data_IF_493377083771
#
_entry.id   IF_493377083771
#
_cell.length_a   1.000
_cell.length_b   1.000
_cell.length_c   1.000
_cell.angle_alpha   90.00
_cell.angle_beta   90.00
_cell.angle_gamma   90.00
#
_symmetry.space_group_name_H-M   'P 1'
#
loop_
_entity.id
_entity.type
_entity.pdbx_description
1 polymer ?
#
# COMPACT_ATOMS: atom_id res chain seq x y z
N UNK A 1 35.77 3.02 24.77
CA UNK A 1 34.62 3.11 25.09
C UNK A 1 34.46 4.71 24.56
N UNK A 2 34.10 4.72 23.71
CA UNK A 2 33.27 5.99 23.06
C UNK A 2 31.51 5.98 22.90
N UNK A 3 31.11 6.36 24.05
CA UNK A 3 29.32 6.30 24.21
C UNK A 3 29.15 7.45 23.84
N UNK A 4 28.36 7.38 22.43
CA UNK A 4 27.78 8.15 21.39
C UNK A 4 26.64 9.02 22.56
N UNK A 5 26.38 10.04 22.76
CA UNK A 5 25.67 10.28 23.99
C UNK A 5 23.74 9.93 23.52
N UNK A 6 23.17 9.85 24.22
CA UNK A 6 22.00 8.93 23.92
C UNK A 6 21.23 10.75 23.84
N UNK A 7 20.67 11.43 22.80
CA UNK A 7 19.86 12.06 22.57
C UNK A 7 18.47 11.69 23.69
N UNK A 8 18.23 12.53 24.36
CA UNK A 8 17.31 12.13 25.15
C UNK A 8 16.08 12.57 24.74
N UNK A 9 15.35 11.78 23.38
CA UNK A 9 14.33 11.57 22.66
C UNK A 9 13.31 11.56 23.61
N UNK A 10 12.59 12.54 24.28
CA UNK A 10 11.75 12.72 25.19
C UNK A 10 10.25 11.89 24.36
N UNK A 11 9.64 10.75 25.58
CA UNK A 11 8.69 9.56 24.70
C UNK A 11 7.57 10.60 24.18
N UNK A 12 6.93 10.15 23.02
CA UNK A 12 5.89 10.55 22.58
C UNK A 12 5.01 9.77 22.35
N UNK A 13 3.77 10.79 22.91
CA UNK A 13 2.25 9.51 22.84
C UNK A 13 1.57 10.82 21.80
N UNK A 14 1.26 9.37 20.99
CA UNK A 14 0.44 10.09 19.92
C UNK A 14 -0.40 9.02 19.25
N UNK A 15 -1.86 9.86 18.95
CA UNK A 15 -2.54 8.67 18.14
C UNK A 15 -3.03 8.30 16.97
N UNK A 16 -2.88 7.69 15.78
CA UNK A 16 -2.54 7.92 14.65
C UNK A 16 -3.83 6.49 13.50
N UNK A 17 -3.55 6.49 12.39
CA UNK A 17 -4.06 5.62 11.71
C UNK A 17 -3.55 4.94 10.67
N UNK A 18 -3.16 3.83 10.69
CA UNK A 18 -2.15 2.99 9.88
C UNK A 18 -2.55 2.78 7.98
N UNK A 19 -1.56 3.71 7.27
CA UNK A 19 -1.55 3.67 6.08
C UNK A 19 -1.23 2.60 5.41
N UNK A 20 0.05 2.33 5.64
CA UNK A 20 0.73 1.34 4.76
C UNK A 20 1.44 -0.03 5.89
N UNK A 21 1.67 -0.93 5.69
CA UNK A 21 2.21 -2.11 6.24
C UNK A 21 3.20 -2.90 5.09
N UNK A 22 4.96 -2.51 5.50
CA UNK A 22 5.90 -3.33 4.96
C UNK A 22 6.87 -3.63 6.19
N UNK A 23 7.28 -5.12 5.44
CA UNK A 23 8.11 -5.96 5.62
C UNK A 23 9.24 -6.20 5.33
N UNK A 24 10.69 -5.99 5.66
CA UNK A 24 12.11 -5.85 5.71
C UNK A 24 13.09 -6.80 5.87
N UNK A 25 13.95 -6.76 5.28
CA UNK A 25 15.20 -8.02 5.71
C UNK A 25 16.07 -7.37 5.30
N UNK A 26 16.98 -6.57 6.86
CA UNK A 26 18.14 -6.20 6.95
C UNK A 26 18.87 -7.41 7.50
N UNK A 27 20.04 -7.65 6.84
CA UNK A 27 21.13 -8.26 7.68
C UNK A 27 20.94 -9.86 8.92
N UNK A 28 20.06 -10.32 7.85
CA UNK A 28 19.50 -11.59 7.53
C UNK A 28 18.00 -11.39 9.09
N UNK A 29 17.67 -9.79 10.11
CA UNK A 29 16.66 -9.24 10.63
C UNK A 29 15.53 -9.06 10.47
N UNK A 30 14.74 -9.14 10.61
CA UNK A 30 13.10 -8.65 10.17
C UNK A 30 13.31 -7.49 10.76
N UNK A 31 12.54 -6.46 9.93
CA UNK A 31 11.86 -5.39 10.09
C UNK A 31 10.02 -5.37 10.26
N UNK A 32 9.89 -4.59 10.49
CA UNK A 32 8.40 -4.12 10.38
C UNK A 32 8.20 -2.78 10.02
N UNK A 33 8.05 -2.40 9.13
CA UNK A 33 7.67 -0.86 9.50
C UNK A 33 6.37 -0.59 8.76
N UNK A 34 5.38 0.45 9.21
CA UNK A 34 4.32 0.85 9.01
C UNK A 34 4.29 2.29 8.83
N UNK A 35 3.44 3.26 8.48
CA UNK A 35 3.33 4.03 8.22
C UNK A 35 1.53 4.85 8.79
N UNK A 36 1.83 6.14 9.44
CA UNK A 36 0.29 5.99 9.55
C UNK A 36 0.34 7.72 9.90
N UNK A 37 -1.14 8.16 9.47
CA UNK A 37 -1.34 9.35 9.19
C UNK A 37 -2.21 9.97 10.74
N UNK A 38 -1.65 11.21 11.10
CA UNK A 38 -1.67 11.53 12.81
C UNK A 38 -2.25 13.07 12.37
N UNK A 39 -2.95 13.19 13.76
CA UNK A 39 -3.25 15.57 13.46
C UNK A 39 -1.68 15.90 13.50
N UNK A 40 -0.74 15.43 13.80
CA UNK A 40 0.31 15.82 13.56
C UNK A 40 1.32 15.71 12.29
N UNK A 41 0.85 15.07 11.22
CA UNK A 41 1.34 14.36 10.36
C UNK A 41 1.93 13.01 10.04
N UNK A 42 2.28 12.54 8.82
CA UNK A 42 2.86 11.16 9.31
C UNK A 42 3.89 10.66 9.81
N UNK A 43 3.84 9.56 10.39
CA UNK A 43 4.63 8.90 11.55
C UNK A 43 4.86 7.60 10.95
N UNK A 44 6.32 7.23 10.93
CA UNK A 44 7.07 5.80 10.63
C UNK A 44 7.15 5.57 12.01
N UNK A 45 6.81 4.12 11.89
CA UNK A 45 7.17 3.19 13.14
C UNK A 45 7.94 2.04 12.76
N UNK A 46 9.12 1.55 12.76
CA UNK A 46 9.88 0.64 12.59
C UNK A 46 10.39 -0.02 13.87
N UNK A 47 9.50 -1.67 13.95
CA UNK A 47 9.99 -2.32 14.61
C UNK A 47 10.82 -3.62 14.19
N UNK A 48 12.33 -3.24 14.77
CA UNK A 48 13.35 -3.63 14.58
C UNK A 48 13.46 -5.49 15.18
N UNK A 49 14.60 -6.18 14.75
CA UNK A 49 14.81 -7.30 15.48
C UNK A 49 13.25 -8.09 15.62
N UNK A 50 11.99 -8.36 14.51
CA UNK A 50 11.47 -8.97 14.61
C UNK A 50 10.95 -10.82 14.49
N UNK A 51 10.39 -11.86 14.97
CA UNK A 51 10.69 -12.81 14.77
C UNK A 51 9.59 -13.29 13.49
N UNK A 52 9.78 -14.34 12.55
CA UNK A 52 8.42 -14.87 12.14
C UNK A 52 7.93 -15.66 12.61
N UNK A 53 6.73 -16.31 13.05
CA UNK A 53 6.27 -17.21 13.60
C UNK A 53 5.43 -18.39 13.42
N UNK A 54 5.49 -19.73 13.63
CA UNK A 54 4.54 -20.86 12.96
C UNK A 54 4.94 -22.03 14.14
N UNK A 55 3.95 -22.87 14.22
CA UNK A 55 4.06 -24.01 14.83
C UNK A 55 3.70 -25.67 14.32
N UNK A 56 4.26 -26.67 15.50
CA UNK A 56 4.06 -28.16 14.36
C UNK A 56 3.83 -28.71 15.89
N UNK A 57 3.22 -29.81 15.25
CA UNK A 57 2.75 -30.77 16.82
C UNK A 57 3.67 -31.08 17.89
N UNK A 58 3.50 -31.33 19.02
CA UNK A 58 4.65 -31.11 19.41
C UNK A 58 5.05 -32.65 19.79
N UNK A 59 4.45 -33.78 19.28
CA UNK A 59 4.46 -35.03 18.96
C UNK A 59 6.02 -35.25 17.43
N UNK A 60 5.74 -34.10 16.55
CA UNK A 60 6.52 -34.05 15.79
C UNK A 60 7.87 -32.77 15.73
N UNK A 61 7.68 -32.73 17.23
CA UNK A 61 9.22 -31.67 17.28
C UNK A 61 10.70 -31.81 17.65
N UNK A 62 10.85 -33.35 18.02
CA UNK A 62 11.68 -33.79 17.87
C UNK A 62 12.48 -33.95 16.59
N UNK A 63 11.20 -35.01 15.53
CA UNK A 63 11.69 -34.73 14.56
C UNK A 63 11.91 -33.92 13.55
N UNK A 64 11.11 -32.65 13.63
CA UNK A 64 11.17 -31.22 13.23
C UNK A 64 12.42 -30.45 13.56
N UNK A 65 13.06 -30.87 14.56
CA UNK A 65 14.28 -30.23 15.25
C UNK A 65 15.71 -31.13 14.84
N UNK A 66 15.79 -31.89 14.35
CA UNK A 66 16.41 -33.18 13.61
C UNK A 66 16.98 -32.25 12.18
N UNK A 67 15.98 -32.50 11.69
CA UNK A 67 15.72 -31.81 10.16
C UNK A 67 16.04 -30.24 10.09
N UNK A 68 15.71 -29.64 11.00
CA UNK A 68 16.57 -28.10 11.27
C UNK A 68 18.14 -27.99 11.88
N UNK A 69 18.48 -28.92 12.34
CA UNK A 69 19.85 -28.78 12.89
C UNK A 69 20.84 -28.06 12.35
N UNK A 70 20.82 -28.19 11.00
CA UNK A 70 21.99 -27.28 10.36
C UNK A 70 21.33 -25.79 9.63
N UNK A 71 20.54 -25.28 10.21
CA UNK A 71 19.78 -23.86 10.15
C UNK A 71 20.01 -23.08 11.22
N UNK A 72 20.32 -22.00 11.09
CA UNK A 72 20.34 -21.20 11.98
C UNK A 72 19.31 -19.97 12.18
N UNK A 73 19.46 -19.22 13.10
CA UNK A 73 18.48 -18.21 12.52
C UNK A 73 17.15 -17.95 13.34
N UNK A 74 17.00 -19.55 13.95
CA UNK A 74 16.15 -20.07 14.45
C UNK A 74 15.65 -20.83 15.93
N UNK A 75 14.75 -20.41 16.72
CA UNK A 75 14.19 -20.98 18.36
C UNK A 75 13.15 -21.74 18.41
N UNK A 76 13.39 -21.87 19.59
CA UNK A 76 11.48 -22.91 19.99
C UNK A 76 11.37 -22.89 21.10
N UNK A 77 10.02 -22.39 21.45
CA UNK A 77 9.47 -22.78 23.17
C UNK A 77 8.54 -23.63 23.18
N UNK A 78 8.14 -23.69 24.04
CA UNK A 78 7.01 -24.78 24.70
C UNK A 78 5.73 -23.59 24.19
N UNK A 79 4.50 -24.32 24.26
CA UNK A 79 3.05 -23.54 23.96
C UNK A 79 2.09 -23.89 24.76
N UNK A 80 1.05 -22.91 25.01
CA UNK A 80 -0.01 -23.31 26.24
C UNK A 80 -0.93 -24.06 24.85
N UNK A 81 -0.65 -23.86 23.29
CA UNK A 81 -2.01 -23.50 22.36
C UNK A 81 -1.41 -25.32 22.05
N UNK A 82 -3.19 -25.62 21.06
CA UNK A 82 -3.29 -26.73 20.63
C UNK A 82 -3.64 -26.74 19.72
N UNK A 83 -3.56 -27.58 18.36
CA UNK A 83 -4.41 -27.62 16.89
C UNK A 83 -5.85 -28.11 17.29
N UNK A 84 -6.51 -28.49 16.19
CA UNK A 84 -8.16 -28.91 16.06
C UNK A 84 -8.10 -30.06 16.55
N UNK A 85 -7.08 -30.74 16.67
CA UNK A 85 -7.03 -32.51 16.88
C UNK A 85 -6.59 -32.44 18.79
N UNK A 86 -7.04 -31.20 19.26
CA UNK A 86 -6.38 -31.26 20.54
C UNK A 86 -4.45 -30.95 21.25
N UNK A 87 -4.20 -31.88 20.37
CA UNK A 87 -2.59 -31.94 20.41
C UNK A 87 -1.85 -31.04 20.37
N UNK A 88 -1.32 -30.91 21.78
CA UNK A 88 -0.10 -29.81 21.95
C UNK A 88 0.81 -29.70 20.84
N UNK A 89 1.17 -28.14 20.95
CA UNK A 89 1.79 -27.23 19.62
C UNK A 89 3.34 -26.95 20.26
N UNK A 90 4.45 -26.95 19.42
CA UNK A 90 5.63 -26.26 20.01
C UNK A 90 5.61 -25.31 19.34
N UNK A 91 5.83 -24.13 19.60
CA UNK A 91 6.51 -22.95 18.16
C UNK A 91 7.70 -22.47 18.27
N UNK A 92 7.78 -22.25 17.02
CA UNK A 92 8.92 -22.20 16.33
C UNK A 92 9.22 -20.59 15.60
N UNK A 93 10.37 -19.91 16.00
CA UNK A 93 10.47 -18.81 15.70
C UNK A 93 11.76 -18.63 14.62
N UNK A 94 11.83 -18.08 13.99
CA UNK A 94 12.64 -17.65 13.21
C UNK A 94 13.10 -15.99 12.82
N UNK A 95 14.36 -15.80 12.56
CA UNK A 95 14.76 -14.23 12.63
C UNK A 95 14.42 -13.59 10.95
N UNK A 96 14.04 -14.63 10.40
CA UNK A 96 13.71 -14.18 8.41
C UNK A 96 12.46 -14.56 8.14
N UNK A 97 11.65 -14.64 7.02
CA UNK A 97 11.09 -14.81 5.92
C UNK A 97 11.88 -15.75 5.47
N UNK A 98 12.97 -15.79 4.75
CA UNK A 98 13.48 -16.83 4.17
C UNK A 98 14.25 -18.26 5.13
N UNK A 99 14.05 -17.74 6.21
CA UNK A 99 14.87 -18.94 6.97
C UNK A 99 13.02 -19.97 7.58
N UNK A 100 12.05 -18.84 7.78
CA UNK A 100 10.63 -19.79 8.15
C UNK A 100 10.00 -20.72 7.23
N UNK A 101 10.06 -20.09 5.57
CA UNK A 101 9.82 -20.70 4.16
C UNK A 101 10.85 -21.71 4.20
N UNK A 102 12.12 -21.92 4.24
CA UNK A 102 13.15 -22.88 4.52
C UNK A 102 13.25 -23.74 5.15
N UNK A 103 12.56 -23.56 6.25
CA UNK A 103 12.41 -24.46 6.95
C UNK A 103 10.47 -25.08 7.00
N UNK A 104 9.86 -24.43 6.88
CA UNK A 104 8.34 -24.87 6.27
C UNK A 104 8.61 -26.26 4.85
N UNK A 105 9.13 -25.66 4.25
CA UNK A 105 9.28 -26.58 3.17
C UNK A 105 10.25 -27.95 3.27
N UNK A 106 11.17 -27.63 4.41
CA UNK A 106 11.79 -29.26 4.74
C UNK A 106 11.02 -29.98 6.15
N UNK A 107 9.94 -29.36 6.32
CA UNK A 107 9.48 -29.95 7.46
C UNK A 107 8.13 -31.10 6.45
N UNK A 108 7.31 -30.23 5.83
CA UNK A 108 6.89 -30.47 4.94
C UNK A 108 6.60 -31.61 3.99
N UNK A 109 7.91 -31.21 3.51
CA UNK A 109 8.37 -32.66 2.40
C UNK A 109 8.90 -33.89 3.04
N UNK A 110 8.61 -33.69 4.36
CA UNK A 110 8.69 -34.95 5.46
C UNK A 110 7.47 -35.35 5.67
N UNK A 111 6.38 -34.57 5.83
CA UNK A 111 5.34 -35.06 6.09
C UNK A 111 5.27 -34.30 7.62
N UNK A 112 5.97 -33.62 7.83
CA UNK A 112 5.47 -32.88 9.24
C UNK A 112 4.58 -31.60 8.91
N UNK A 113 3.43 -31.52 9.61
CA UNK A 113 2.50 -30.52 9.40
C UNK A 113 2.75 -29.35 10.04
N UNK A 114 2.78 -28.06 9.30
CA UNK A 114 3.39 -26.45 9.99
C UNK A 114 2.27 -25.34 9.97
N UNK A 115 2.07 -24.97 11.05
CA UNK A 115 0.87 -24.34 11.00
C UNK A 115 0.90 -23.00 11.25
N UNK A 116 0.37 -22.07 10.29
CA UNK A 116 0.57 -20.50 10.55
C UNK A 116 1.21 -20.06 10.08
N UNK A 117 2.12 -20.68 8.96
CA UNK A 117 3.41 -20.68 8.39
C UNK A 117 3.21 -19.30 7.26
N UNK A 118 2.01 -19.00 6.78
CA UNK A 118 1.70 -18.06 5.84
C UNK A 118 0.92 -16.64 6.37
N UNK A 119 0.89 -16.80 8.06
CA UNK A 119 0.51 -15.46 8.52
C UNK A 119 2.09 -14.76 8.00
N UNK A 120 1.40 -13.64 7.34
CA UNK A 120 2.73 -12.24 7.17
C UNK A 120 2.48 -11.71 8.73
N UNK A 121 4.10 -11.78 9.10
CA UNK A 121 4.73 -11.06 10.32
C UNK A 121 4.40 -9.52 10.28
N UNK A 122 3.88 -8.79 9.47
CA UNK A 122 3.38 -7.59 10.00
C UNK A 122 1.80 -7.47 10.10
N UNK A 123 1.09 -8.60 9.80
CA UNK A 123 -0.44 -8.34 9.87
C UNK A 123 -0.55 -9.20 11.11
N UNK A 124 0.53 -10.36 11.33
CA UNK A 124 0.77 -11.18 13.02
C UNK A 124 1.02 -10.10 14.09
N UNK A 125 1.48 -8.90 14.18
CA UNK A 125 2.03 -8.15 14.97
C UNK A 125 0.42 -7.37 15.05
N UNK A 126 0.00 -6.93 14.24
CA UNK A 126 -1.01 -5.84 14.13
C UNK A 126 -2.46 -6.64 14.86
N UNK A 127 -2.55 -8.39 14.34
CA UNK A 127 -3.92 -8.82 14.83
C UNK A 127 -3.55 -9.40 16.42
N UNK A 128 -2.66 -9.97 16.72
CA UNK A 128 -1.93 -10.32 18.07
C UNK A 128 -2.91 -9.05 19.05
N UNK A 129 -2.44 -7.88 18.79
CA UNK A 129 -2.66 -6.45 19.74
C UNK A 129 -4.19 -6.21 19.16
N UNK A 130 -5.05 -6.97 18.38
CA UNK A 130 -6.72 -6.19 17.78
C UNK A 130 -6.41 -5.05 17.17
N UNK A 131 -5.28 -4.62 16.89
CA UNK A 131 -4.76 -3.32 16.06
C UNK A 131 -5.13 -3.92 14.56
N UNK A 132 -6.49 -2.69 14.21
CA UNK A 132 -7.34 -3.21 12.82
C UNK A 132 -6.46 -1.69 11.91
N UNK A 133 -6.89 -0.77 12.41
CA UNK A 133 -6.29 0.25 11.34
C UNK A 133 -5.78 1.48 12.80
N UNK A 134 -6.88 2.35 13.46
CA UNK A 134 -6.29 2.90 14.41
C UNK A 134 -5.65 2.42 15.54
N UNK A 135 -4.74 3.03 15.93
CA UNK A 135 -3.52 3.03 16.79
C UNK A 135 -3.39 3.94 18.08
N UNK A 136 -2.64 3.89 19.26
CA UNK A 136 -1.97 4.85 20.15
C UNK A 136 -0.15 3.93 19.71
N UNK A 137 0.30 5.19 19.43
CA UNK A 137 2.02 5.24 19.34
C UNK A 137 2.63 5.67 20.94
N UNK A 138 3.34 5.17 21.32
CA UNK A 138 4.68 5.58 23.00
C UNK A 138 5.97 5.01 22.55
N UNK A 139 6.57 5.86 22.35
CA UNK A 139 8.40 5.34 22.24
C UNK A 139 8.97 6.76 21.90
N UNK A 140 10.20 6.55 21.53
CA UNK A 140 10.94 7.79 21.43
C UNK A 140 10.91 7.58 20.16
N UNK A 141 10.48 9.18 19.68
CA UNK A 141 10.55 9.90 18.02
C UNK A 141 11.69 10.43 17.73
N UNK A 142 12.04 10.43 16.70
CA UNK A 142 13.15 11.28 16.06
C UNK A 142 12.37 12.19 15.32
N UNK A 143 12.78 13.57 14.92
CA UNK A 143 12.02 14.34 13.46
C UNK A 143 12.99 13.71 12.67
N UNK A 144 12.39 13.70 11.42
CA UNK A 144 12.68 13.64 9.98
C UNK A 144 11.94 14.37 8.81
N UNK A 145 12.60 14.36 7.94
CA UNK A 145 12.32 15.34 7.14
C UNK A 145 10.87 14.82 6.61
N UNK A 146 10.01 15.81 7.14
CA UNK A 146 8.49 15.87 7.20
C UNK A 146 7.79 14.73 7.60
N UNK A 147 8.28 13.88 8.82
CA UNK A 147 7.71 12.76 9.32
C UNK A 147 8.10 12.44 10.59
N UNK A 148 7.57 11.69 11.93
CA UNK A 148 8.71 11.45 13.20
C UNK A 148 8.62 9.68 12.75
N UNK A 149 9.48 9.39 12.88
CA UNK A 149 10.06 7.79 12.60
C UNK A 149 10.66 7.85 14.42
N UNK A 150 9.64 6.69 14.58
CA UNK A 150 9.86 5.66 15.53
C UNK A 150 10.55 4.27 16.01
N UNK A 151 11.15 3.91 16.83
CA UNK A 151 12.19 2.68 16.57
C UNK A 151 11.30 1.80 17.32
N UNK A 152 10.86 0.75 17.58
CA UNK A 152 10.59 -0.15 18.49
C UNK A 152 9.33 0.39 19.63
N UNK A 153 8.32 1.68 18.97
CA UNK A 153 7.39 2.31 19.85
C UNK A 153 6.24 0.69 20.44
N UNK A 154 5.61 1.23 21.64
CA UNK A 154 4.38 0.14 21.72
C UNK A 154 3.57 0.97 21.28
N UNK A 155 3.01 -0.47 20.62
CA UNK A 155 1.33 -0.09 19.86
C UNK A 155 0.10 -0.46 20.56
N UNK A 156 -0.97 0.02 20.71
CA UNK A 156 -2.83 -0.15 21.21
C UNK A 156 -3.45 0.37 20.24
N UNK A 157 -3.92 -0.65 20.09
CA UNK A 157 -5.56 -0.29 19.35
C UNK A 157 -6.80 0.67 20.17
N UNK A 158 -6.93 1.53 18.88
CA UNK A 158 -7.70 2.47 18.93
C UNK A 158 -8.85 2.98 18.35
N UNK A 159 -10.10 3.73 18.28
CA UNK A 159 -11.01 3.82 17.33
C UNK A 159 -10.68 5.53 16.73
N UNK A 160 -9.31 5.72 17.04
CA UNK A 160 -9.05 6.78 16.46
C UNK A 160 -9.31 6.92 14.74
N UNK A 161 -10.29 8.00 13.64
CA UNK A 161 -10.55 8.07 12.72
C UNK A 161 -9.49 9.63 12.11
N UNK A 162 -8.33 9.34 10.30
CA UNK A 162 -7.93 10.60 10.74
C UNK A 162 -8.73 11.21 9.60
N UNK A 163 -8.04 12.36 9.24
CA UNK A 163 -8.27 13.39 8.43
C UNK A 163 -7.52 12.99 7.19
N UNK A 164 -7.90 12.78 6.25
CA UNK A 164 -6.76 12.03 4.94
C UNK A 164 -6.24 13.06 4.18
N UNK A 165 -4.97 13.82 3.56
CA UNK A 165 -5.28 15.09 2.40
C UNK A 165 -5.16 13.98 1.13
N UNK A 166 -5.38 14.18 -0.02
CA UNK A 166 -5.52 13.20 -1.06
C UNK A 166 -5.35 14.31 -2.25
N UNK A 167 -4.73 13.36 -3.16
CA UNK A 167 -4.49 13.82 -4.90
C UNK A 167 -5.18 13.16 -5.67
N UNK A 168 -6.43 13.81 -6.46
CA UNK A 168 -6.46 12.79 -7.68
C UNK A 168 -5.65 13.18 -8.81
N UNK A 169 -5.49 11.99 -9.28
CA UNK A 169 -3.88 11.91 -10.28
C UNK A 169 -5.05 11.24 -11.63
N UNK A 170 -4.16 11.77 -12.37
CA UNK A 170 -4.84 11.26 -14.38
C UNK A 170 -3.66 11.71 -15.17
N UNK A 171 -3.30 10.58 -15.83
CA UNK A 171 -2.29 10.86 -16.73
C UNK A 171 -2.78 10.63 -18.93
N UNK A 172 -2.39 11.78 -19.24
CA UNK A 172 -2.36 11.76 -21.13
C UNK A 172 -1.17 11.38 -21.83
N UNK A 173 -1.79 10.63 -22.38
CA UNK A 173 -0.52 9.47 -23.12
C UNK A 173 -1.15 9.39 -24.94
N UNK A 174 0.29 9.60 -25.45
CA UNK A 174 0.34 9.01 -26.91
C UNK A 174 -0.23 7.61 -26.75
N UNK A 175 -1.70 7.38 -27.74
CA UNK A 175 -2.32 6.65 -28.14
C UNK A 175 -2.26 5.50 -29.04
N UNK A 176 -1.11 5.41 -30.05
CA UNK A 176 -0.64 4.81 -31.25
C UNK A 176 0.99 5.23 -30.96
N UNK A 177 1.78 4.11 -31.42
CA UNK A 177 3.02 4.18 -31.84
C UNK A 177 4.14 4.32 -30.54
N UNK A 178 5.24 4.56 -30.38
CA UNK A 178 5.85 4.93 -29.49
C UNK A 178 5.24 5.64 -27.94
N UNK A 179 5.47 4.54 -26.84
CA UNK A 179 5.01 4.98 -25.38
C UNK A 179 5.87 6.41 -24.95
N UNK A 180 4.84 7.44 -25.00
CA UNK A 180 5.34 8.85 -24.53
C UNK A 180 4.32 9.16 -23.78
N UNK A 181 4.41 10.25 -22.31
CA UNK A 181 3.98 10.78 -21.92
C UNK A 181 3.56 12.18 -22.31
N UNK A 182 2.12 12.82 -22.23
CA UNK A 182 2.15 13.91 -22.63
C UNK A 182 1.81 14.92 -21.55
N UNK A 183 0.78 14.57 -20.26
CA UNK A 183 0.51 15.61 -19.28
C UNK A 183 0.64 14.65 -18.08
N UNK A 184 0.55 15.12 -17.10
CA UNK A 184 -0.22 14.63 -15.74
C UNK A 184 -0.53 15.82 -14.97
N UNK A 185 -2.22 15.61 -15.01
CA UNK A 185 -3.22 16.34 -14.49
C UNK A 185 -3.07 15.79 -12.55
N UNK A 186 -2.88 16.68 -11.93
CA UNK A 186 -3.12 16.79 -10.58
C UNK A 186 -4.47 17.80 -9.71
N UNK A 187 -5.33 16.99 -9.14
CA UNK A 187 -6.64 17.50 -8.79
C UNK A 187 -6.20 17.36 -6.68
N UNK A 188 -6.34 18.76 -6.12
CA UNK A 188 -6.99 18.56 -4.48
C UNK A 188 -7.51 19.38 -4.61
N UNK A 189 -8.05 19.82 -2.67
CA UNK A 189 -9.10 20.41 -2.12
C UNK A 189 -8.45 22.14 -2.93
N UNK A 190 -6.89 22.62 -2.69
CA UNK A 190 -6.92 23.89 -2.74
C UNK A 190 -5.59 24.04 -4.52
N UNK A 191 -5.31 23.11 -5.25
CA UNK A 191 -4.07 22.64 -6.21
C UNK A 191 -5.19 22.70 -7.28
N UNK A 192 -5.13 22.72 -8.27
CA UNK A 192 -5.39 22.29 -9.72
C UNK A 192 -4.37 22.81 -10.39
N UNK A 193 -3.62 21.28 -11.34
CA UNK A 193 -2.16 21.32 -11.66
C UNK A 193 -2.32 20.68 -13.05
N UNK A 194 -1.79 20.97 -14.05
CA UNK A 194 -1.12 19.94 -15.27
C UNK A 194 0.09 20.26 -15.36
N UNK A 195 1.10 19.20 -15.47
CA UNK A 195 2.70 18.95 -15.88
C UNK A 195 2.33 18.52 -17.16
N UNK A 196 2.77 19.39 -18.10
CA UNK A 196 2.64 18.99 -18.90
C UNK A 196 3.84 19.15 -20.73
N UNK A 197 4.72 17.90 -21.38
CA UNK A 197 5.55 18.21 -22.11
C UNK A 197 5.33 19.04 -23.15
N UNK A 198 6.30 19.91 -23.38
CA UNK A 198 6.66 20.65 -24.56
C UNK A 198 7.55 21.39 -24.87
N UNK A 199 8.23 20.71 -26.11
CA UNK A 199 9.27 20.78 -26.74
C UNK A 199 9.89 22.57 -26.73
N UNK A 200 9.14 23.39 -27.44
CA UNK A 200 8.97 24.60 -27.52
C UNK A 200 8.61 25.65 -27.24
N UNK A 201 8.06 24.52 -25.46
CA UNK A 201 7.64 25.90 -24.58
C UNK A 201 8.22 26.50 -23.88
N UNK A 202 8.14 28.48 -23.94
CA UNK A 202 8.37 28.64 -22.41
C UNK A 202 7.76 28.72 -21.67
N UNK A 203 7.73 28.53 -20.63
CA UNK A 203 6.97 29.01 -19.23
C UNK A 203 5.93 30.23 -19.29
N UNK A 204 4.48 29.68 -19.52
CA UNK A 204 3.63 30.64 -20.10
C UNK A 204 3.45 31.82 -18.41
N UNK A 205 3.25 31.05 -17.44
CA UNK A 205 3.35 31.81 -15.97
C UNK A 205 1.62 31.60 -15.73
N UNK A 206 1.26 30.86 -16.28
CA UNK A 206 -0.09 29.95 -16.03
C UNK A 206 -0.03 29.24 -14.60
N UNK A 207 -0.41 30.06 -13.96
CA UNK A 207 -0.21 28.69 -12.48
C UNK A 207 -1.02 27.32 -12.13
N UNK A 208 -2.12 27.23 -13.52
CA UNK A 208 -2.57 25.78 -13.56
C UNK A 208 -1.64 24.67 -14.44
N UNK A 209 -1.48 25.48 -16.04
CA UNK A 209 -0.40 24.61 -16.95
C UNK A 209 0.94 25.05 -16.56
N UNK A 210 2.08 24.00 -16.23
CA UNK A 210 2.89 24.23 -16.41
C UNK A 210 3.82 23.24 -17.58
N UNK A 211 4.29 24.25 -18.21
CA UNK A 211 5.44 22.77 -19.85
C UNK A 211 6.73 23.08 -18.96
N UNK A 212 7.10 21.63 -19.72
CA UNK A 212 8.13 21.17 -19.10
C UNK A 212 9.26 20.55 -20.86
N UNK A 213 10.27 21.11 -21.00
CA UNK A 213 10.80 20.66 -22.49
C UNK A 213 10.67 18.88 -22.77
N UNK A 214 10.95 18.28 -22.30
CA UNK A 214 10.89 16.80 -22.02
C UNK A 214 9.88 15.90 -20.78
N UNK A 215 9.93 14.44 -20.99
CA UNK A 215 9.42 13.66 -19.99
C UNK A 215 10.13 13.52 -18.48
N UNK A 216 11.34 13.92 -18.54
CA UNK A 216 12.51 13.95 -17.79
C UNK A 216 12.06 14.21 -16.87
N UNK A 217 11.95 16.38 -17.25
CA UNK A 217 11.99 17.36 -16.51
C UNK A 217 10.55 17.25 -16.14
N UNK A 218 9.46 17.00 -16.68
CA UNK A 218 8.11 16.79 -16.41
C UNK A 218 8.05 15.94 -14.84
N UNK A 219 8.42 14.83 -15.14
CA UNK A 219 8.38 13.52 -14.41
C UNK A 219 9.25 14.13 -12.72
N UNK A 220 10.33 14.75 -12.80
CA UNK A 220 11.32 15.50 -11.63
C UNK A 220 10.28 16.50 -11.23
N UNK A 221 9.78 17.01 -11.97
CA UNK A 221 9.01 18.47 -11.59
C UNK A 221 7.14 17.96 -10.59
N UNK A 222 7.21 16.47 -10.84
CA UNK A 222 5.96 16.16 -10.91
C UNK A 222 6.11 15.37 -9.12
N UNK A 223 7.58 14.11 -9.36
CA UNK A 223 7.84 14.07 -7.84
C UNK A 223 8.38 14.84 -7.06
N UNK A 224 9.32 16.02 -7.37
CA UNK A 224 9.12 16.62 -6.29
C UNK A 224 7.66 17.99 -5.75
N UNK A 225 7.35 18.13 -6.62
CA UNK A 225 5.75 18.41 -6.39
C UNK A 225 4.96 17.99 -5.20
N UNK A 226 4.98 16.45 -5.60
CA UNK A 226 4.24 15.47 -4.43
C UNK A 226 4.99 15.21 -3.27
N UNK A 227 6.20 15.16 -3.56
CA UNK A 227 7.04 15.55 -2.18
C UNK A 227 6.85 16.59 -1.31
N UNK A 228 6.48 17.79 -1.66
CA UNK A 228 6.37 18.90 -1.31
C UNK A 228 4.73 19.14 -0.87
N UNK A 229 4.01 18.90 -1.30
CA UNK A 229 2.74 18.74 -1.54
C UNK A 229 1.97 17.37 0.03
N UNK A 230 2.97 16.03 0.07
CA UNK A 230 2.93 15.17 1.05
C UNK A 230 1.60 14.78 1.05
N UNK A 231 0.90 13.69 0.11
CA UNK A 231 -0.44 13.87 0.63
C UNK A 231 -0.59 12.09 1.02
N UNK A 232 -1.47 11.97 1.89
CA UNK A 232 -1.79 10.46 2.31
C UNK A 232 -2.49 9.75 1.32
N UNK A 233 -3.18 10.58 0.52
CA UNK A 233 -3.80 9.24 -0.15
C UNK A 233 -3.69 9.86 -1.53
N UNK A 234 -3.36 8.91 -2.86
CA UNK A 234 -3.51 8.79 -4.37
C UNK A 234 -4.91 8.42 -4.78
N UNK A 235 -5.53 9.20 -5.28
CA UNK A 235 -7.01 8.72 -5.82
C UNK A 235 -6.75 8.93 -7.81
N UNK A 236 -7.49 7.59 -7.84
CA UNK A 236 -7.47 7.73 -9.42
C UNK A 236 -8.65 6.97 -10.31
N UNK A 237 -8.76 6.98 -11.45
CA UNK A 237 -9.45 5.85 -11.93
C UNK A 237 -8.90 4.72 -13.10
N UNK A 238 -8.70 3.50 -12.75
CA UNK A 238 -7.38 2.46 -13.21
C UNK A 238 -6.12 3.03 -12.62
N UNK A 239 -6.20 3.79 -11.85
CA UNK A 239 -4.59 4.73 -10.87
C UNK A 239 -3.23 3.38 -11.39
N UNK A 240 -4.16 2.37 -10.08
CA UNK A 240 -3.19 1.68 -9.97
C UNK A 240 -2.50 0.82 -11.61
N UNK A 241 -3.30 0.28 -11.91
CA UNK A 241 -2.69 -0.25 -13.72
C UNK A 241 -2.77 0.20 -15.16
N UNK A 242 -3.03 1.59 -14.98
CA UNK A 242 -2.86 2.25 -15.83
C UNK A 242 -1.64 3.92 -15.53
N UNK A 243 -2.12 4.65 -14.68
CA UNK A 243 -1.43 5.89 -14.58
C UNK A 243 0.11 5.04 -13.43
N UNK A 244 -0.25 5.15 -12.95
CA UNK A 244 0.73 4.28 -11.93
C UNK A 244 2.55 3.41 -12.92
N UNK A 245 1.36 2.25 -13.41
CA UNK A 245 2.51 1.40 -14.15
C UNK A 245 2.63 2.47 -15.47
N UNK A 246 2.30 3.19 -16.21
CA UNK A 246 2.90 3.91 -17.52
C UNK A 246 4.12 4.89 -16.47
N UNK A 247 3.53 5.46 -15.44
CA UNK A 247 4.86 6.38 -14.46
C UNK A 247 5.74 5.70 -14.68
N UNK A 248 5.53 4.18 -14.10
CA UNK A 248 6.77 3.62 -13.57
C UNK A 248 7.45 2.84 -15.03
N UNK A 249 6.49 2.25 -16.11
CA UNK A 249 7.34 2.40 -17.55
C UNK A 249 8.53 3.29 -17.88
N UNK A 250 7.61 4.85 -17.89
CA UNK A 250 8.43 6.01 -18.41
C UNK A 250 9.59 6.02 -17.41
N UNK A 251 9.76 6.05 -16.45
CA UNK A 251 10.85 6.16 -15.28
C UNK A 251 11.89 5.37 -15.68
N UNK A 252 11.38 4.08 -16.13
CA UNK A 252 12.34 2.89 -16.12
C UNK A 252 13.28 3.40 -17.58
N UNK A 253 12.60 3.35 -18.43
CA UNK A 253 13.02 4.15 -20.02
C UNK A 253 13.57 4.87 -19.43
N UNK A 254 13.67 6.10 -18.78
CA UNK A 254 14.68 7.35 -18.46
C UNK A 254 15.36 6.80 -17.48
N UNK A 255 15.82 5.63 -17.16
CA UNK A 255 16.82 5.08 -15.81
C UNK A 255 16.41 6.26 -14.53
N UNK A 256 15.20 6.68 -14.64
CA UNK A 256 14.77 7.19 -13.02
C UNK A 256 13.75 6.50 -11.98
N UNK A 257 14.22 6.59 -10.51
CA UNK A 257 13.69 5.71 -9.78
C UNK A 257 11.87 6.36 -9.83
N UNK A 258 11.26 6.07 -9.41
CA UNK A 258 10.05 6.34 -9.46
C UNK A 258 9.09 6.38 -7.57
N UNK A 259 9.89 7.28 -7.08
CA UNK A 259 9.81 7.59 -5.80
C UNK A 259 8.61 8.06 -4.82
N UNK A 260 7.74 7.50 -5.24
CA UNK A 260 6.31 8.23 -4.97
C UNK A 260 6.02 8.08 -3.52
N UNK A 261 6.83 7.11 -3.14
CA UNK A 261 6.84 6.76 -1.26
C UNK A 261 7.13 8.45 -0.67
N UNK A 262 6.58 7.90 0.66
CA UNK A 262 7.40 9.29 1.27
C UNK A 262 8.69 8.79 2.03
N UNK A 263 9.41 9.71 2.31
CA UNK A 263 11.24 9.03 2.46
C UNK A 263 12.12 8.81 1.09
N UNK A 264 11.31 9.07 0.01
CA UNK A 264 11.75 8.91 -1.21
C UNK A 264 12.11 7.64 -1.46
N UNK A 265 10.96 6.96 -1.05
CA UNK A 265 10.93 5.59 -1.38
C UNK A 265 10.18 5.28 -2.74
N UNK A 266 10.90 3.78 -3.61
CA UNK A 266 10.46 3.71 -4.47
C UNK A 266 8.85 2.98 -4.60
N UNK A 267 7.93 3.02 -5.75
CA UNK A 267 6.74 2.19 -5.51
C UNK A 267 7.46 0.42 -5.53
N UNK A 268 6.45 -0.23 -4.87
CA UNK A 268 6.87 -1.97 -4.67
C UNK A 268 6.14 -2.54 -5.54
N UNK A 269 6.09 -3.51 -6.81
CA UNK A 269 5.11 -3.49 -7.31
C UNK A 269 5.04 -5.15 -7.24
N UNK A 270 3.63 -5.83 -7.13
CA UNK A 270 3.24 -7.29 -7.35
C UNK A 270 2.46 -7.56 -7.99
N UNK A 271 2.68 -8.37 -9.05
CA UNK A 271 1.95 -8.73 -9.89
C UNK A 271 0.95 -10.19 -9.41
N UNK A 272 -0.29 -10.04 -9.61
CA UNK A 272 -1.19 -10.97 -9.31
C UNK A 272 -0.85 -12.46 -10.09
N UNK A 273 -1.13 -13.26 -9.35
CA UNK A 273 -0.56 -14.83 -10.13
C UNK A 273 -1.49 -15.26 -11.05
N UNK A 274 -3.00 -14.84 -11.09
CA UNK A 274 -3.98 -15.24 -11.73
C UNK A 274 -4.73 -14.17 -12.96
N UNK A 275 -4.15 -13.11 -13.10
CA UNK A 275 -3.89 -12.28 -13.87
C UNK A 275 -2.48 -11.21 -14.67
N UNK A 276 -1.92 -12.02 -15.30
CA UNK A 276 -0.86 -11.28 -15.63
C UNK A 276 -0.96 -9.41 -16.20
N UNK A 277 -2.07 -9.13 -16.15
CA UNK A 277 -2.84 -7.75 -16.33
C UNK A 277 -2.58 -6.72 -15.30
N UNK A 278 -2.88 -7.35 -14.08
CA UNK A 278 -3.00 -6.99 -12.81
C UNK A 278 -1.66 -6.37 -11.97
N UNK A 279 -1.62 -5.93 -11.32
CA UNK A 279 -0.87 -5.21 -10.69
C UNK A 279 -1.66 -4.60 -8.77
N UNK A 280 -0.51 -4.74 -8.24
CA UNK A 280 -0.62 -4.33 -6.95
C UNK A 280 0.52 -3.65 -6.87
N UNK A 281 0.14 -2.08 -6.22
CA UNK A 281 0.99 -0.90 -5.59
C UNK A 281 1.14 -1.03 -4.24
N UNK A 282 2.27 -0.91 -4.03
CA UNK A 282 2.92 -0.66 -2.34
C UNK A 282 3.68 1.14 -2.57
N UNK A 283 3.14 2.17 -2.22
CA UNK A 283 3.62 3.03 -1.84
C UNK A 283 3.58 3.46 -0.90
N UNK A 284 5.35 3.54 -0.56
CA UNK A 284 5.07 3.77 1.47
C UNK A 284 4.91 4.97 2.22
N UNK A 285 4.18 4.84 2.88
CA UNK A 285 3.52 5.85 3.64
C UNK A 285 2.27 6.72 2.98
N UNK A 286 2.16 6.14 1.74
CA UNK A 286 0.71 6.44 0.78
C UNK A 286 -0.02 5.59 0.77
N UNK A 287 -1.40 5.89 0.86
CA UNK A 287 -2.84 5.11 0.26
C UNK A 287 -2.70 5.10 -1.16
N UNK A 288 -2.80 4.40 -2.04
CA UNK A 288 -3.46 4.18 -3.61
C UNK A 288 -4.99 3.65 -3.75
N UNK A 289 -6.06 4.01 -3.76
CA UNK A 289 -7.72 3.82 -3.72
C UNK A 289 -7.79 4.35 -5.39
N UNK A 290 -7.81 3.30 -5.80
CA UNK A 290 -8.40 3.35 -7.65
C UNK A 290 -10.21 3.02 -7.52
N UNK A 291 -10.52 3.95 -7.98
CA UNK A 291 -11.90 4.05 -7.88
C UNK A 291 -12.77 2.96 -8.38
N UNK A 292 -12.69 2.42 -10.03
CA UNK A 292 -12.92 1.20 -10.23
C UNK A 292 -13.15 -0.01 -9.59
N UNK A 293 -11.91 -0.28 -7.97
CA UNK A 293 -11.96 -1.53 -7.49
C UNK A 293 -12.19 -1.12 -5.92
N UNK A 294 -12.55 0.28 -5.65
CA UNK A 294 -13.09 0.39 -4.29
C UNK A 294 -14.18 0.28 -4.35
N UNK A 295 -15.34 1.31 -5.71
CA UNK A 295 -15.99 1.11 -5.83
C UNK A 295 -16.96 -0.46 -6.09
N UNK A 296 -16.54 -1.22 -6.40
CA UNK A 296 -16.71 -2.89 -6.75
C UNK A 296 -16.51 -3.49 -4.84
N UNK A 297 -15.88 -2.45 -4.27
CA UNK A 297 -15.82 -3.22 -2.90
C UNK A 297 -16.92 -2.82 -2.17
N UNK A 298 -17.24 -1.49 -2.38
CA UNK A 298 -18.13 -0.93 -2.10
C UNK A 298 -19.88 -1.28 -2.79
N UNK A 299 -19.59 -2.49 -3.37
CA UNK A 299 -21.06 -3.08 -3.68
C UNK A 299 -21.88 -2.78 -4.88
N UNK A 300 -21.32 -0.98 -5.38
CA UNK A 300 -21.96 -0.75 -6.79
C UNK A 300 -21.24 -1.92 -8.19
N UNK A 301 -22.43 -1.35 -8.57
CA UNK A 301 -22.58 -2.31 -9.87
C UNK A 301 -23.44 -1.29 -10.84
N UNK A 302 -22.40 -0.94 -11.84
CA UNK A 302 -22.27 -0.58 -13.34
C UNK A 302 -22.24 -1.26 -14.65
N UNK A 303 -23.01 -1.07 -15.45
CA UNK A 303 -23.05 -2.27 -16.68
C UNK A 303 -21.61 -2.13 -17.02
N UNK A 304 -20.67 -1.22 -17.23
CA UNK A 304 -19.38 -0.39 -17.78
C UNK A 304 -19.18 0.63 -16.29
N UNK A 305 -17.33 0.22 -16.07
CA UNK A 305 -16.98 1.32 -15.26
C UNK A 305 -16.03 2.05 -15.96
N UNK A 306 -16.25 2.68 -17.00
CA UNK A 306 -15.55 3.81 -17.34
C UNK A 306 -16.18 5.25 -16.73
N UNK A 307 -14.65 6.08 -16.74
CA UNK A 307 -14.96 6.91 -15.96
C UNK A 307 -16.39 7.89 -16.54
N UNK A 308 -16.44 7.94 -17.72
CA UNK A 308 -17.44 8.42 -18.07
C UNK A 308 -18.84 8.12 -18.04
N UNK A 309 -19.03 6.86 -18.08
CA UNK A 309 -20.37 6.40 -18.09
C UNK A 309 -20.69 6.44 -16.06
N UNK A 310 -19.47 6.43 -15.40
CA UNK A 310 -20.07 6.14 -13.65
C UNK A 310 -20.18 7.92 -13.77
N UNK A 311 -19.25 9.02 -14.18
CA UNK A 311 -19.39 10.32 -14.17
C UNK A 311 -20.96 10.75 -14.04
N UNK A 312 -21.27 10.27 -15.75
CA UNK A 312 -22.57 10.70 -16.05
C UNK A 312 -24.02 9.51 -15.21
N UNK A 313 -23.94 9.13 -14.99
CA UNK A 313 -24.97 8.12 -13.99
C UNK A 313 -24.62 8.98 -12.37
N UNK A 314 -23.43 9.23 -11.92
CA UNK A 314 -23.74 9.65 -10.36
C UNK A 314 -23.73 11.13 -10.25
N UNK A 315 -22.80 11.86 -11.16
CA UNK A 315 -22.69 13.27 -11.34
C UNK A 315 -23.41 14.47 -12.36
N UNK A 316 -24.47 13.24 -13.09
CA UNK A 316 -24.78 14.01 -14.13
C UNK A 316 -24.19 14.65 -15.60
N UNK A 317 -23.10 14.37 -15.26
CA UNK A 317 -21.76 15.07 -16.49
C UNK A 317 -20.52 14.12 -16.46
N UNK A 318 -20.21 14.30 -18.15
CA UNK A 318 -19.01 13.50 -18.31
C UNK A 318 -18.02 14.52 -18.60
N UNK A 319 -17.17 13.09 -19.62
CA UNK A 319 -15.93 14.21 -19.92
C UNK A 319 -15.91 15.33 -21.08
N UNK A 320 -15.17 16.39 -21.26
CA UNK A 320 -15.56 17.49 -22.49
C UNK A 320 -15.28 16.33 -23.92
N UNK A 321 -14.70 15.56 -23.71
CA UNK A 321 -14.77 14.77 -25.24
C UNK A 321 -15.83 13.46 -25.54
N UNK A 322 -16.89 13.69 -26.71
CA UNK A 322 -18.17 13.73 -26.63
C UNK A 322 -17.93 12.16 -27.90
N UNK A 323 -16.97 11.93 -28.33
CA UNK A 323 -16.65 10.51 -29.13
C UNK A 323 -15.33 9.98 -28.72
N UNK A 324 -16.10 8.69 -27.92
CA UNK A 324 -15.76 7.47 -27.72
C UNK A 324 -14.14 6.67 -28.84
N UNK A 325 -14.84 6.73 -29.68
CA UNK A 325 -13.89 6.14 -30.40
C UNK A 325 -12.99 6.88 -31.45
N UNK A 326 -12.77 8.18 -31.09
CA UNK A 326 -12.06 9.01 -31.76
C UNK A 326 -10.83 9.60 -30.58
N UNK A 327 -11.40 9.35 -29.72
CA UNK A 327 -10.77 9.92 -28.49
C UNK A 327 -9.08 9.63 -27.88
N UNK A 328 -8.43 8.82 -28.82
CA UNK A 328 -6.80 8.39 -28.51
C UNK A 328 -6.34 10.04 -29.69
N UNK A 329 -7.39 9.82 -31.05
CA UNK A 329 -6.78 10.71 -31.99
C UNK A 329 -6.86 12.21 -31.88
N UNK A 330 -8.07 12.76 -31.06
CA UNK A 330 -8.02 13.92 -30.30
C UNK A 330 -7.20 13.75 -29.41
N UNK A 331 -7.19 13.47 -28.07
CA UNK A 331 -5.48 13.80 -27.48
C UNK A 331 -4.35 13.91 -28.07
N UNK A 332 -3.87 13.13 -29.01
CA UNK A 332 -3.13 13.57 -29.99
C UNK A 332 -3.21 14.97 -30.58
N UNK A 333 -4.34 15.01 -31.04
CA UNK A 333 -4.58 16.32 -32.19
C UNK A 333 -4.49 17.69 -30.93
N UNK A 334 -5.15 17.51 -29.58
CA UNK A 334 -4.74 18.59 -28.71
C UNK A 334 -3.30 19.05 -28.34
N UNK A 335 -2.94 17.57 -28.08
CA UNK A 335 -1.51 17.75 -27.46
C UNK A 335 -0.77 18.77 -28.59
N UNK A 336 -0.99 18.56 -29.92
CA UNK A 336 -0.22 18.68 -30.80
C UNK A 336 -0.68 20.86 -31.37
N UNK A 337 -2.19 20.93 -31.44
CA UNK A 337 -2.76 22.07 -31.94
C UNK A 337 -3.18 23.06 -30.68
N UNK A 338 -3.10 22.22 -29.20
CA UNK A 338 -4.35 23.54 -28.34
C UNK A 338 -4.07 22.29 -26.91
N UNK A 339 -2.62 22.88 -26.36
CA UNK A 339 -2.48 22.13 -24.83
C UNK A 339 -3.31 23.03 -23.80
N UNK A 340 -3.93 23.96 -23.72
CA UNK A 340 -4.38 24.38 -23.13
C UNK A 340 -5.92 23.77 -22.68
N UNK A 341 -6.65 23.28 -23.96
CA UNK A 341 -7.58 22.32 -23.95
C UNK A 341 -7.22 20.60 -23.73
N UNK A 342 -6.07 20.55 -23.88
CA UNK A 342 -5.78 19.14 -23.37
C UNK A 342 -5.53 18.93 -22.18
N UNK A 343 -4.72 20.19 -20.98
CA UNK A 343 -4.93 20.43 -19.71
C UNK A 343 -6.22 20.59 -19.35
N UNK A 344 -7.07 21.43 -19.85
CA UNK A 344 -8.38 21.42 -19.34
C UNK A 344 -9.36 19.91 -19.17
N UNK A 345 -8.68 18.92 -19.84
CA UNK A 345 -9.71 18.13 -20.00
C UNK A 345 -9.02 16.77 -19.40
N UNK A 346 -7.27 17.08 -19.40
CA UNK A 346 -6.79 15.79 -18.25
C UNK A 346 -7.12 16.58 -16.81
N UNK A 347 -7.47 17.82 -16.51
CA UNK A 347 -7.84 18.02 -15.21
C UNK A 347 -9.41 18.04 -14.69
N UNK A 348 -10.17 18.14 -15.74
CA UNK A 348 -11.31 17.38 -15.73
C UNK A 348 -12.06 16.24 -15.31
N UNK A 349 -10.81 14.92 -16.04
CA UNK A 349 -10.51 13.54 -15.16
C UNK A 349 -10.02 13.86 -14.31
N UNK A 350 -9.40 14.52 -13.46
CA UNK A 350 -9.12 14.60 -11.97
C UNK A 350 -10.10 14.87 -11.27
N UNK A 351 -10.89 15.91 -11.80
CA UNK A 351 -12.35 16.25 -11.06
C UNK A 351 -13.37 15.17 -10.94
N UNK A 352 -13.60 15.07 -11.89
CA UNK A 352 -14.73 13.75 -11.99
C UNK A 352 -14.26 12.58 -11.31
N UNK A 353 -13.29 12.35 -10.85
CA UNK A 353 -12.69 11.02 -9.56
C UNK A 353 -13.05 11.58 -8.44
N UNK A 354 -12.77 13.13 -8.26
CA UNK A 354 -12.02 13.98 -7.07
C UNK A 354 -14.04 14.03 -6.43
N UNK A 355 -14.96 14.38 -6.89
CA UNK A 355 -16.12 14.94 -7.33
C UNK A 355 -17.04 13.42 -7.14
N UNK A 356 -16.65 11.64 -7.94
CA UNK A 356 -17.04 10.68 -7.45
C UNK A 356 -16.64 10.38 -5.80
N UNK A 357 -15.59 10.56 -5.70
CA UNK A 357 -15.11 10.09 -3.98
C UNK A 357 -15.70 10.54 -2.99
N UNK A 358 -16.20 12.29 -3.34
CA UNK A 358 -16.67 13.25 -2.16
C UNK A 358 -17.99 12.68 -2.02
N UNK A 359 -18.75 12.47 -3.48
CA UNK A 359 -20.15 12.20 -3.29
C UNK A 359 -20.67 11.37 -2.52
N UNK A 360 -19.75 10.21 -3.16
CA UNK A 360 -20.14 8.47 -2.57
C UNK A 360 -19.61 7.98 -1.12
N UNK A 361 -18.43 9.30 -0.54
CA UNK A 361 -18.00 8.87 0.95
C UNK A 361 -16.89 7.70 0.60
N UNK A 362 -16.36 7.42 -0.49
CA UNK A 362 -15.42 6.71 -0.62
C UNK A 362 -14.19 6.40 0.61
N UNK A 363 -13.77 7.41 0.76
CA UNK A 363 -12.63 7.71 1.55
C UNK A 363 -12.98 6.91 3.12
N UNK A 364 -13.83 7.58 3.50
CA UNK A 364 -14.96 7.25 4.77
C UNK A 364 -14.83 6.07 5.27
N UNK A 365 -15.65 5.36 3.19
CA UNK A 365 -15.98 4.21 3.46
C UNK A 365 -14.62 3.18 3.65
N UNK A 366 -13.21 3.90 2.71
CA UNK A 366 -12.27 2.68 3.11
C UNK A 366 -12.00 2.90 4.07
N UNK A 367 -11.71 3.95 5.15
CA UNK A 367 -11.03 4.23 6.15
C UNK A 367 -12.05 3.67 7.73
N UNK A 368 -13.68 3.28 7.40
CA UNK A 368 -14.48 2.46 8.33
C UNK A 368 -13.93 0.45 7.97
N UNK A 369 -14.05 0.34 6.38
CA UNK A 369 -13.68 -0.84 6.06
C UNK A 369 -12.80 -1.53 7.16
N UNK A 370 -11.14 -0.71 7.16
CA UNK A 370 -9.90 -0.53 7.41
C UNK A 370 -10.08 -1.36 8.79
N UNK A 371 -10.68 -0.18 9.47
CA UNK A 371 -11.15 -0.41 10.95
C UNK A 371 -11.35 -1.54 11.37
N UNK A 372 -13.10 -1.46 10.98
CA UNK A 372 -13.46 -3.09 11.05
C UNK A 372 -13.20 -4.46 11.17
N UNK A 373 -12.35 -4.54 9.80
CA UNK A 373 -11.54 -5.31 9.64
C UNK A 373 -10.46 -6.04 9.53
N UNK A 374 -9.19 -4.76 9.71
CA UNK A 374 -8.09 -5.31 9.58
C UNK A 374 -7.47 -5.58 8.53
N UNK A 375 -7.92 -5.02 7.29
CA UNK A 375 -7.20 -5.08 6.19
C UNK A 375 -6.55 -3.59 5.53
N UNK A 376 -5.81 -3.90 4.76
CA UNK A 376 -4.85 -2.26 4.26
C UNK A 376 -6.75 -1.97 3.44
N UNK A 377 -6.90 -0.19 3.48
CA UNK A 377 -7.48 0.50 2.89
C UNK A 377 -7.73 0.83 1.52
N UNK A 378 -6.46 -0.26 0.89
CA UNK A 378 -6.67 -0.47 -0.53
C UNK A 378 -6.56 -1.73 -0.72
N UNK A 379 -7.26 -2.61 0.13
CA UNK A 379 -7.18 -3.84 -0.10
C UNK A 379 -8.61 -4.53 -1.04
N UNK A 380 -8.58 -4.68 -2.39
CA UNK A 380 -9.53 -5.39 -2.89
C UNK A 380 -10.01 -6.55 -2.67
N UNK A 381 -11.72 -6.83 -1.87
CA UNK A 381 -11.88 -8.01 -1.56
C UNK A 381 -11.32 -8.87 -0.37
N UNK A 382 -10.86 -9.55 -0.24
CA UNK A 382 -10.41 -10.55 1.03
C UNK A 382 -11.27 -11.00 2.22
N UNK A 383 -12.29 -11.48 1.76
CA UNK A 383 -13.26 -12.05 2.96
C UNK A 383 -12.40 -12.69 3.83
N UNK A 384 -11.72 -14.00 3.72
CA UNK A 384 -11.02 -15.10 4.11
C UNK A 384 -9.96 -14.40 4.80
N UNK A 385 -9.17 -13.20 4.22
CA UNK A 385 -8.19 -12.51 5.29
C UNK A 385 -8.46 -11.65 6.08
N UNK A 386 -9.73 -11.12 5.75
CA UNK A 386 -10.62 -10.05 7.55
C UNK A 386 -10.73 -11.15 8.19
N UNK A 387 -11.51 -12.36 8.02
CA UNK A 387 -11.93 -13.78 8.82
C UNK A 387 -10.73 -13.79 9.35
N UNK A 388 -9.75 -14.42 8.82
CA UNK A 388 -8.59 -14.93 9.47
C UNK A 388 -7.75 -13.66 10.73
N UNK A 389 -7.87 -12.60 9.61
CA UNK A 389 -7.32 -11.08 10.88
C UNK A 389 -7.73 -10.99 12.45
N UNK A 390 -9.10 -11.08 12.20
CA UNK A 390 -10.20 -11.23 13.71
C UNK A 390 -10.66 -12.29 13.83
N UNK A 391 -9.81 -13.34 13.73
CA UNK A 391 -10.15 -15.17 14.03
C UNK A 391 -8.87 -15.21 14.58
N UNK A 392 -8.10 -15.33 14.36
CA UNK A 392 -6.98 -15.55 14.83
C UNK A 392 -6.12 -15.38 16.50
N UNK A 393 -6.52 -13.98 16.71
CA UNK A 393 -6.20 -13.67 17.91
C UNK A 393 -6.74 -14.35 18.76
N UNK A 394 -8.01 -14.36 18.84
CA UNK A 394 -9.12 -14.67 19.49
C UNK A 394 -9.13 -16.40 19.64
N UNK A 395 -8.59 -17.29 18.64
CA UNK A 395 -8.54 -18.71 18.42
C UNK A 395 -7.67 -18.89 19.63
N UNK A 396 -6.44 -18.08 19.50
CA UNK A 396 -5.09 -18.18 20.17
C UNK A 396 -5.59 -17.60 21.89
N UNK A 397 -6.23 -16.90 22.23
CA UNK A 397 -7.04 -16.82 23.54
C UNK A 397 -8.09 -17.52 24.12
N UNK A 398 -8.32 -18.71 23.08
CA UNK A 398 -8.95 -19.72 23.50
C UNK A 398 -8.14 -20.96 23.32
N UNK A 399 -6.39 -20.89 23.55
CA UNK A 399 -5.99 -22.32 23.57
C UNK A 399 -5.67 -22.83 21.98
N UNK A 400 -6.24 -22.51 21.19
CA UNK A 400 -5.92 -22.74 19.72
C UNK A 400 -4.94 -22.20 18.44
N UNK A 401 -4.31 -23.04 17.65
CA UNK A 401 -3.76 -22.73 16.48
C UNK A 401 -4.63 -23.04 15.33
N UNK A 402 -4.91 -22.57 14.09
CA UNK A 402 -5.32 -22.53 12.93
C UNK A 402 -4.33 -23.60 12.35
N UNK A 403 -5.90 -24.77 11.88
CA UNK A 403 -5.17 -25.35 10.89
C UNK A 403 -4.54 -24.75 9.65
N UNK A 404 -3.71 -26.20 9.12
CA UNK A 404 -2.70 -25.62 7.96
C UNK A 404 -3.71 -25.50 6.51
N UNK A 405 -3.74 -24.84 5.93
CA UNK A 405 -4.32 -24.75 4.49
C UNK A 405 -3.73 -26.09 3.82
N UNK A 406 -4.50 -26.61 2.92
CA UNK A 406 -4.28 -27.76 2.17
C UNK A 406 -3.57 -29.05 2.56
N UNK A 407 -3.17 -29.14 3.72
CA UNK A 407 -2.45 -30.33 4.79
C UNK A 407 -3.73 -31.15 4.99
N UNK A 408 -5.21 -31.10 4.50
CA UNK A 408 -5.34 -32.54 5.22
C UNK A 408 -5.13 -33.81 4.93
N UNK A 409 -4.58 -34.24 6.01
CA UNK A 409 -4.05 -35.77 5.66
C UNK A 409 -5.35 -36.71 5.05
N UNK A 410 -4.55 -36.90 3.80
CA UNK A 410 -5.37 -38.09 2.82
C UNK A 410 -5.41 -39.47 3.69
#
# INVERSE_FOLDING_TARGET
MNSTPASDHATRNLSGFILTRQQREQNGKLELIYWAATEQGPVRLVLREQECVCFVATKDFVKAQKLLSRKSGWRHAESILQDFEHQPVTVLYFASHRSLYGARDILTARGIIVYEADVRPVDRFLMERFITGGIEVSGSAADSMGYLDFCNPQLKSTDYRPRLNCVSLDIETQFKGASRLYSIGVYTEDQQLVFMVDEGGKNNGNETLRLFPDERTLLLAFLQWLAEYDPDVLIGWNVVNFDLRYLQETCDRLKLSLDLGRNHEPVSWRQARDNVNRYFALVPGRVVLDGIELMRTATYNFENFSLDHVAQQLLARGKLVDDVDQRGDEITRLYETDKQALADYNLEDCKLVWDIFVKEQLIEFAIERSQLTGLEMNRYGGSVAAFDFLYLPRLHRAGYVAPALGQNKV
#
